data_IF_195064971176
#
_entry.id   IF_195064971176
#
_cell.length_a   1.000
_cell.length_b   1.000
_cell.length_c   1.000
_cell.angle_alpha   90.00
_cell.angle_beta   90.00
_cell.angle_gamma   90.00
#
_symmetry.space_group_name_H-M   'P 1'
#
loop_
_entity.id
_entity.type
_entity.pdbx_description
1 polymer ?
#
# COMPACT_ATOMS: atom_id res chain seq x y z
N UNK A 1 6.40 -5.01 14.18
CA UNK A 1 5.84 -4.23 12.44
C UNK A 1 4.60 -3.00 12.67
N UNK A 2 4.69 -2.22 12.53
CA UNK A 2 3.52 -0.73 12.48
C UNK A 2 2.28 -1.72 12.20
N UNK A 3 0.89 -1.02 12.88
CA UNK A 3 0.21 -1.33 12.53
C UNK A 3 -0.82 -0.26 12.44
N UNK A 4 -1.78 -0.35 11.30
CA UNK A 4 -2.40 0.59 11.45
C UNK A 4 -4.28 0.46 11.24
N UNK A 5 -5.41 0.92 12.27
CA UNK A 5 -6.50 0.17 12.38
C UNK A 5 -7.53 1.10 12.24
N UNK A 6 -7.19 2.25 11.77
CA UNK A 6 -8.06 3.21 12.14
C UNK A 6 -8.50 3.83 10.54
N UNK A 7 -9.70 3.70 9.87
CA UNK A 7 -9.56 4.90 8.57
C UNK A 7 -9.32 6.20 9.29
N UNK A 8 -9.82 7.02 10.32
CA UNK A 8 -9.11 8.41 10.49
C UNK A 8 -7.53 8.63 10.76
N UNK A 9 -6.57 7.54 10.69
CA UNK A 9 -5.67 7.75 10.72
C UNK A 9 -5.20 8.46 9.31
N UNK A 10 -4.19 10.04 9.87
CA UNK A 10 -3.75 10.36 8.93
C UNK A 10 -2.88 10.48 8.01
N UNK A 11 -2.26 9.29 8.36
CA UNK A 11 -1.67 8.28 6.67
C UNK A 11 -2.40 7.97 5.79
N UNK A 12 -3.75 7.33 6.26
CA UNK A 12 -4.71 6.58 5.52
C UNK A 12 -5.86 7.79 4.63
N UNK A 13 -5.86 8.50 5.41
CA UNK A 13 -6.05 10.06 4.86
C UNK A 13 -5.77 10.74 3.71
N UNK A 14 -4.01 10.49 3.73
CA UNK A 14 -3.47 10.98 3.01
C UNK A 14 -3.00 10.21 1.76
N UNK A 15 -3.77 8.56 1.80
CA UNK A 15 -3.52 7.62 0.99
C UNK A 15 -4.92 7.78 -0.26
N UNK A 16 -5.90 7.94 0.72
CA UNK A 16 -7.40 8.15 -0.01
C UNK A 16 -7.33 9.70 -1.27
N UNK A 17 -6.84 10.28 -0.24
CA UNK A 17 -6.33 11.49 -1.17
C UNK A 17 -5.48 11.38 -2.82
N UNK A 18 -4.63 10.63 -2.69
CA UNK A 18 -3.59 10.14 -3.58
C UNK A 18 -3.84 9.34 -4.79
N UNK A 19 -5.35 8.59 -4.15
CA UNK A 19 -6.29 7.70 -4.93
C UNK A 19 -7.02 8.50 -5.16
N UNK A 20 -7.29 9.47 -5.13
CA UNK A 20 -8.51 10.36 -5.71
C UNK A 20 -8.60 11.80 -6.87
N UNK A 21 -6.71 12.03 -6.07
CA UNK A 21 -6.27 13.63 -6.53
C UNK A 21 -5.68 13.13 -7.65
N UNK A 22 -4.93 13.41 -9.00
CA UNK A 22 -4.12 13.10 -10.33
C UNK A 22 -3.46 14.30 -9.54
N UNK A 23 -3.79 15.54 -9.04
CA UNK A 23 -3.15 16.46 -8.38
C UNK A 23 -1.97 16.26 -7.18
N UNK A 24 -2.55 15.25 -6.61
CA UNK A 24 -1.40 14.92 -4.85
C UNK A 24 -0.72 13.98 -5.70
N UNK A 25 -1.05 13.06 -6.69
CA UNK A 25 0.38 12.27 -6.89
C UNK A 25 1.25 13.03 -8.36
N UNK A 26 0.67 13.98 -9.18
CA UNK A 26 1.87 14.94 -9.26
C UNK A 26 2.79 15.20 -8.03
N UNK A 27 1.96 15.47 -7.11
CA UNK A 27 3.07 16.37 -6.27
C UNK A 27 3.71 15.89 -5.43
N UNK A 28 3.37 14.19 -5.39
CA UNK A 28 4.33 13.81 -4.48
C UNK A 28 5.11 13.05 -5.03
N UNK A 29 4.37 12.76 -6.45
CA UNK A 29 5.64 11.52 -7.04
C UNK A 29 5.34 9.89 -6.71
N UNK A 30 4.17 9.95 -6.06
CA UNK A 30 3.72 8.48 -5.48
C UNK A 30 1.91 8.27 -6.22
N UNK A 31 2.05 7.13 -6.25
CA UNK A 31 0.34 6.79 -6.43
C UNK A 31 0.26 5.17 -5.91
N UNK A 32 -0.80 4.71 -5.87
CA UNK A 32 -1.44 3.45 -4.83
C UNK A 32 -1.47 2.51 -6.25
N UNK A 33 -1.14 1.64 -5.81
CA UNK A 33 -1.56 0.29 -6.62
C UNK A 33 -2.26 -0.56 -5.43
N UNK A 34 -2.83 -1.98 -6.32
CA UNK A 34 -3.44 -3.14 -5.93
C UNK A 34 -2.71 -4.53 -6.44
N UNK A 35 -2.78 -5.35 -5.57
CA UNK A 35 -2.52 -6.64 -5.67
C UNK A 35 -1.16 -6.92 -6.19
N UNK A 36 -0.24 -8.41 -6.10
CA UNK A 36 0.42 -8.96 -6.00
C UNK A 36 0.83 -8.65 -7.70
N UNK A 37 0.38 -9.09 -8.53
CA UNK A 37 0.57 -8.64 -9.95
C UNK A 37 1.26 -7.59 -10.87
N UNK A 38 0.13 -6.37 -9.86
CA UNK A 38 0.71 -5.12 -10.51
C UNK A 38 1.68 -4.74 -9.58
N UNK A 39 1.74 -4.91 -8.49
CA UNK A 39 3.39 -4.56 -7.45
C UNK A 39 4.42 -5.13 -8.91
N UNK A 40 4.17 -6.11 -8.93
CA UNK A 40 5.20 -7.18 -9.96
C UNK A 40 5.99 -6.17 -11.33
N UNK A 41 4.55 -5.57 -11.80
CA UNK A 41 4.65 -4.99 -13.27
C UNK A 41 4.89 -3.75 -12.90
N UNK A 42 5.17 -2.92 -11.59
CA UNK A 42 5.48 -1.53 -11.48
C UNK A 42 6.88 -1.64 -10.90
N UNK A 43 7.50 -2.76 -10.67
CA UNK A 43 8.86 -2.84 -10.52
C UNK A 43 9.80 -3.30 -11.92
N UNK A 44 9.05 -3.97 -12.49
CA UNK A 44 9.38 -4.12 -13.82
C UNK A 44 9.43 -3.05 -14.57
N UNK A 45 8.52 -2.01 -14.43
CA UNK A 45 8.62 -0.80 -15.79
C UNK A 45 9.47 0.23 -14.26
N UNK A 46 10.16 -0.11 -13.51
CA UNK A 46 11.40 1.14 -12.98
C UNK A 46 10.71 1.54 -12.01
N UNK A 47 9.63 1.65 -11.52
CA UNK A 47 8.93 2.08 -10.56
C UNK A 47 9.36 1.53 -8.72
N UNK A 48 9.32 2.14 -7.72
CA UNK A 48 10.44 1.94 -6.24
C UNK A 48 8.95 1.34 -5.81
N UNK A 49 9.08 0.46 -4.65
CA UNK A 49 7.95 0.42 -4.14
C UNK A 49 8.47 0.72 -2.41
N UNK A 50 7.71 2.12 -1.75
CA UNK A 50 7.87 2.44 -0.41
C UNK A 50 7.33 2.31 0.18
N UNK A 51 6.07 1.44 0.40
CA UNK A 51 4.84 1.01 1.35
C UNK A 51 4.38 -0.25 1.07
N UNK A 52 4.20 -1.12 1.65
CA UNK A 52 3.40 -1.96 1.32
C UNK A 52 2.41 -2.12 2.60
N UNK A 53 1.30 -1.88 2.37
CA UNK A 53 0.24 -2.35 3.16
C UNK A 53 -0.62 -3.62 3.10
N UNK A 54 -0.86 -4.08 4.14
CA UNK A 54 -1.30 -5.80 4.11
C UNK A 54 -2.34 -6.00 4.83
N UNK A 55 -3.19 -6.96 4.35
CA UNK A 55 -4.36 -7.57 5.39
C UNK A 55 -4.00 -9.17 5.23
N UNK A 56 -3.56 -9.02 6.79
CA UNK A 56 -3.32 -11.05 6.94
C UNK A 56 -4.17 -11.69 6.53
N UNK A 57 -5.36 -11.10 6.54
CA UNK A 57 -6.35 -12.54 5.90
C UNK A 57 -5.95 -12.66 4.68
N UNK A 58 -5.90 -11.34 3.42
CA UNK A 58 -5.61 -11.87 2.53
C UNK A 58 -4.24 -12.33 1.95
N UNK A 59 -3.38 -11.80 2.68
CA UNK A 59 -1.68 -12.33 2.37
C UNK A 59 -0.95 -12.38 3.55
N UNK A 60 -0.24 -13.51 4.51
CA UNK A 60 0.51 -13.67 5.67
C UNK A 60 1.76 -12.70 5.56
N UNK A 61 1.82 -12.51 6.78
CA UNK A 61 3.79 -12.21 7.02
C UNK A 61 4.79 -12.62 6.41
N UNK A 62 3.95 -14.19 6.18
CA UNK A 62 5.36 -14.67 5.80
C UNK A 62 5.31 -14.98 4.63
N UNK A 63 4.41 -14.75 3.96
CA UNK A 63 3.98 -14.73 2.00
C UNK A 63 4.91 -13.36 1.71
N UNK A 64 4.78 -12.40 2.79
CA UNK A 64 5.31 -11.28 2.40
C UNK A 64 6.67 -11.22 2.60
N UNK A 65 7.14 -11.52 3.24
CA UNK A 65 8.71 -11.82 3.66
C UNK A 65 9.13 -12.97 2.63
N UNK A 66 8.53 -13.87 1.56
CA UNK A 66 8.97 -14.72 0.71
C UNK A 66 8.63 -13.88 -0.68
N UNK A 67 8.44 -12.68 -0.80
CA UNK A 67 8.70 -11.91 -1.95
C UNK A 67 9.37 -11.64 -2.20
N UNK A 68 11.03 -11.28 -3.40
CA UNK A 68 11.91 -10.71 -3.47
C UNK A 68 11.69 -9.02 -3.23
N UNK A 69 10.61 -8.77 -3.30
CA UNK A 69 10.47 -7.27 -2.88
C UNK A 69 10.89 -6.71 -1.14
N UNK A 70 11.90 -5.45 -1.91
CA UNK A 70 12.08 -4.77 0.28
C UNK A 70 11.66 -3.62 -0.55
N UNK A 71 10.32 -3.15 -0.05
CA UNK A 71 10.09 -2.00 0.27
C UNK A 71 10.64 -1.53 1.98
N UNK A 72 10.28 -0.23 2.06
CA UNK A 72 10.89 0.77 2.91
C UNK A 72 10.51 0.78 4.20
N UNK A 73 9.28 0.37 3.96
CA UNK A 73 8.18 0.24 5.49
C UNK A 73 6.89 -0.83 4.96
N UNK A 74 7.01 -1.61 5.65
CA UNK A 74 5.76 -2.34 5.75
C UNK A 74 4.58 -2.62 6.89
N UNK A 75 3.56 -2.55 6.51
CA UNK A 75 2.80 -2.01 7.60
C UNK A 75 1.29 -3.11 6.98
N UNK A 76 0.74 -3.42 8.39
CA UNK A 76 -0.06 -3.96 8.74
C UNK A 76 -1.66 -3.07 8.74
N UNK A 77 -2.89 -3.66 8.01
CA UNK A 77 -3.50 -2.82 8.04
C UNK A 77 -5.27 -3.21 9.06
N UNK A 78 -5.80 -3.33 9.48
CA UNK A 78 -7.51 -3.88 9.57
C UNK A 78 -8.27 -3.90 8.56
N UNK A 79 -9.16 -4.90 8.70
CA UNK A 79 -10.50 -4.78 7.12
C UNK A 79 -10.78 -3.69 6.77
N UNK A 80 -11.01 -2.61 7.92
CA UNK A 80 -11.29 -1.25 7.65
C UNK A 80 -10.92 -0.94 6.56
N UNK A 81 -9.48 -0.26 7.05
CA UNK A 81 -9.06 0.61 6.06
C UNK A 81 -8.65 -0.24 4.61
N UNK A 82 -8.04 -1.35 4.91
CA UNK A 82 -8.45 -2.30 3.39
C UNK A 82 -9.37 -1.54 2.75
N UNK A 83 -10.60 -2.24 3.08
CA UNK A 83 -12.02 -1.68 2.29
C UNK A 83 -11.75 0.06 1.85
N UNK A 84 -11.48 0.66 2.85
CA UNK A 84 -11.43 2.55 2.79
C UNK A 84 -10.29 2.00 1.14
N UNK A 85 -9.22 1.63 1.51
CA UNK A 85 -8.34 1.90 0.21
C UNK A 85 -8.30 0.84 -0.78
N UNK A 86 -9.48 -0.07 -1.17
CA UNK A 86 -9.44 -1.40 -1.55
C UNK A 86 -10.61 -0.88 -2.42
N UNK A 87 -10.47 -0.26 -3.47
CA UNK A 87 -11.87 0.60 -4.34
C UNK A 87 -11.94 -0.65 -5.44
#
# INVERSE_FOLDING_TARGET
MKQITSVQNPFIKSLVQLQEKAKVRKQTGTFLIEGKREIELALKGGYELETILFLPEIISEKQLNDLTIKPLNVIEISKEVYQKLAY
#
